data_IF_449584146473
#
_entry.id   IF_449584146473
#
_cell.length_a   1.000
_cell.length_b   1.000
_cell.length_c   1.000
_cell.angle_alpha   90.00
_cell.angle_beta   90.00
_cell.angle_gamma   90.00
#
_symmetry.space_group_name_H-M   'P 1'
#
loop_
_entity.id
_entity.type
_entity.pdbx_description
1 polymer ?
#
# COMPACT_ATOMS: atom_id res chain seq x y z
N UNK A 1 15.74 -41.27 -156.23
CA UNK A 1 15.87 -40.99 -155.00
C UNK A 1 15.83 -39.70 -154.72
N UNK A 2 14.79 -39.16 -154.63
CA UNK A 2 13.58 -38.96 -153.57
C UNK A 2 13.63 -37.39 -152.90
N UNK A 3 13.20 -36.63 -153.42
CA UNK A 3 12.98 -35.15 -152.70
C UNK A 3 12.67 -35.23 -151.02
N UNK A 4 11.47 -36.12 -151.16
CA UNK A 4 11.00 -36.59 -150.47
C UNK A 4 11.61 -36.60 -148.80
N UNK A 5 12.95 -37.11 -148.84
CA UNK A 5 13.99 -37.55 -147.91
C UNK A 5 14.45 -36.13 -147.71
N UNK A 6 14.63 -35.70 -148.65
CA UNK A 6 15.68 -33.66 -148.27
C UNK A 6 14.87 -33.21 -147.50
N UNK A 7 13.05 -33.08 -148.20
CA UNK A 7 12.38 -32.42 -146.78
C UNK A 7 12.23 -32.82 -145.76
N UNK A 8 12.03 -34.47 -145.38
CA UNK A 8 12.21 -34.98 -144.31
C UNK A 8 12.71 -34.70 -143.19
N UNK A 9 14.19 -34.88 -143.65
CA UNK A 9 15.59 -34.41 -143.07
C UNK A 9 15.26 -32.80 -142.77
N UNK A 10 15.41 -31.89 -143.75
CA UNK A 10 14.70 -30.68 -143.12
C UNK A 10 13.88 -30.35 -141.88
N UNK A 11 12.77 -31.29 -141.86
CA UNK A 11 11.90 -31.25 -140.84
C UNK A 11 12.21 -31.82 -139.36
N UNK A 12 13.13 -33.08 -139.55
CA UNK A 12 14.04 -33.13 -138.13
C UNK A 12 14.66 -32.45 -137.95
N UNK A 13 15.92 -31.56 -138.84
CA UNK A 13 16.68 -30.60 -138.40
C UNK A 13 15.88 -29.49 -137.66
N UNK A 14 14.61 -29.29 -138.19
CA UNK A 14 14.05 -27.93 -137.56
C UNK A 14 13.53 -28.67 -136.50
N UNK A 15 12.35 -29.59 -136.06
CA UNK A 15 12.33 -29.93 -134.84
C UNK A 15 12.84 -30.11 -134.17
N UNK A 16 14.52 -30.70 -134.16
CA UNK A 16 15.77 -31.01 -133.41
C UNK A 16 16.19 -29.73 -132.92
N UNK A 17 16.04 -28.57 -134.02
CA UNK A 17 16.70 -27.07 -133.73
C UNK A 17 15.63 -26.30 -133.12
N UNK A 18 14.06 -26.69 -133.20
CA UNK A 18 13.28 -25.93 -132.28
C UNK A 18 13.07 -26.27 -130.53
N UNK A 19 13.55 -28.16 -130.50
CA UNK A 19 13.64 -28.53 -129.25
C UNK A 19 15.20 -27.86 -129.15
N UNK A 20 15.93 -28.06 -129.50
CA UNK A 20 17.73 -27.01 -128.84
C UNK A 20 17.22 -25.72 -128.37
N UNK A 21 16.66 -25.09 -129.48
CA UNK A 21 16.08 -23.37 -129.05
C UNK A 21 15.15 -23.39 -127.42
N UNK A 22 14.12 -23.85 -127.74
CA UNK A 22 13.01 -24.57 -126.64
C UNK A 22 13.66 -25.00 -124.94
N UNK A 23 14.71 -25.91 -125.55
CA UNK A 23 15.62 -26.14 -124.22
C UNK A 23 16.84 -25.36 -123.59
N UNK A 24 17.32 -24.66 -124.80
CA UNK A 24 18.03 -23.19 -124.36
C UNK A 24 17.30 -22.36 -123.57
N UNK A 25 15.79 -22.01 -124.31
CA UNK A 25 15.37 -20.96 -123.28
C UNK A 25 15.32 -21.01 -122.25
N UNK A 26 14.35 -22.17 -121.94
CA UNK A 26 14.04 -22.72 -120.92
C UNK A 26 15.48 -22.97 -119.62
N UNK A 27 16.06 -23.42 -119.94
CA UNK A 27 17.67 -23.88 -119.22
C UNK A 27 18.28 -22.14 -119.23
N UNK A 28 18.08 -20.98 -119.91
CA UNK A 28 18.29 -19.76 -119.65
C UNK A 28 17.49 -18.84 -118.76
N UNK A 29 16.30 -19.31 -119.03
CA UNK A 29 15.04 -18.98 -117.68
C UNK A 29 15.52 -19.27 -116.68
N UNK A 30 15.65 -20.44 -116.64
CA UNK A 30 16.16 -21.48 -115.18
C UNK A 30 17.47 -20.83 -114.95
N UNK A 31 18.09 -20.18 -115.15
CA UNK A 31 19.85 -20.09 -114.98
C UNK A 31 19.16 -18.67 -114.36
N UNK A 32 18.40 -17.27 -115.16
CA UNK A 32 18.13 -16.38 -114.57
C UNK A 32 17.50 -16.33 -113.17
N UNK A 33 16.81 -17.18 -113.44
CA UNK A 33 15.76 -17.30 -112.09
C UNK A 33 16.71 -17.90 -111.17
N UNK A 34 17.90 -18.97 -111.07
CA UNK A 34 18.46 -18.94 -110.05
C UNK A 34 19.60 -17.79 -109.86
N UNK A 35 19.88 -17.21 -110.54
CA UNK A 35 20.76 -16.00 -110.33
C UNK A 35 19.94 -14.88 -109.77
N UNK A 36 19.06 -14.74 -110.38
CA UNK A 36 18.20 -13.55 -109.14
C UNK A 36 17.41 -14.39 -107.74
N UNK A 37 17.41 -15.29 -107.76
CA UNK A 37 17.56 -15.99 -106.35
C UNK A 37 18.54 -16.03 -105.62
N UNK A 38 20.16 -16.79 -105.80
CA UNK A 38 21.06 -16.23 -105.38
C UNK A 38 21.46 -14.82 -104.93
N UNK A 39 21.07 -14.20 -105.78
CA UNK A 39 21.33 -12.34 -105.19
C UNK A 39 20.13 -12.38 -104.11
N UNK A 40 18.71 -12.80 -104.16
CA UNK A 40 18.13 -12.32 -103.19
C UNK A 40 18.52 -13.31 -101.62
N UNK A 41 19.18 -14.34 -102.21
CA UNK A 41 19.29 -15.22 -100.68
C UNK A 41 21.12 -13.88 -100.04
N UNK A 42 22.00 -13.66 -101.06
CA UNK A 42 22.92 -12.95 -100.25
C UNK A 42 22.43 -11.65 -99.90
N UNK A 43 20.90 -10.98 -100.25
CA UNK A 43 20.98 -9.96 -99.72
C UNK A 43 19.55 -10.06 -98.41
N UNK A 44 19.08 -11.36 -98.55
CA UNK A 44 18.29 -12.30 -97.05
C UNK A 44 19.55 -12.37 -96.00
N UNK A 45 20.57 -13.00 -96.59
CA UNK A 45 21.71 -13.10 -95.36
C UNK A 45 22.08 -11.92 -95.00
N UNK A 46 22.34 -11.01 -95.71
CA UNK A 46 22.84 -9.51 -94.76
C UNK A 46 21.66 -8.78 -94.13
N UNK A 47 20.72 -8.88 -94.43
CA UNK A 47 19.64 -8.51 -93.69
C UNK A 47 19.11 -9.34 -92.39
N UNK A 48 19.77 -10.69 -92.12
CA UNK A 48 19.57 -11.83 -90.78
C UNK A 48 21.07 -10.92 -90.11
N UNK A 49 22.25 -10.98 -90.85
CA UNK A 49 23.20 -10.23 -89.97
C UNK A 49 23.09 -9.19 -89.38
N UNK A 50 22.79 -8.30 -90.04
CA UNK A 50 21.96 -6.48 -89.45
C UNK A 50 20.55 -6.77 -88.46
N UNK A 51 19.92 -7.88 -88.37
CA UNK A 51 19.00 -8.12 -87.68
C UNK A 51 19.46 -9.11 -86.24
N UNK A 52 20.13 -9.83 -86.44
CA UNK A 52 21.54 -10.49 -85.19
C UNK A 52 21.95 -9.77 -84.62
N UNK A 53 22.52 -8.84 -85.34
CA UNK A 53 23.44 -7.59 -84.73
C UNK A 53 22.49 -6.44 -83.58
N UNK A 54 21.24 -6.10 -84.18
CA UNK A 54 20.19 -5.52 -83.44
C UNK A 54 20.02 -6.40 -82.20
N UNK A 55 19.27 -7.26 -82.24
CA UNK A 55 19.28 -8.30 -81.17
C UNK A 55 20.17 -8.38 -80.23
N UNK A 56 21.34 -8.43 -80.45
CA UNK A 56 22.93 -8.19 -79.53
C UNK A 56 22.56 -7.03 -78.98
N UNK A 57 22.51 -6.15 -79.38
CA UNK A 57 22.66 -4.48 -79.12
C UNK A 57 20.95 -4.52 -77.86
N UNK A 58 20.26 -4.56 -78.28
CA UNK A 58 19.11 -4.85 -77.42
C UNK A 58 19.40 -5.71 -75.79
N UNK A 59 20.11 -7.14 -76.28
CA UNK A 59 20.15 -8.10 -75.24
C UNK A 59 21.35 -7.11 -74.21
N UNK A 60 22.43 -6.75 -75.18
CA UNK A 60 23.53 -5.24 -74.36
C UNK A 60 22.71 -4.39 -73.45
N UNK A 61 21.71 -3.80 -74.17
CA UNK A 61 20.91 -2.79 -73.59
C UNK A 61 19.87 -3.16 -72.23
N UNK A 62 19.52 -4.44 -72.48
CA UNK A 62 18.77 -5.56 -71.62
C UNK A 62 19.73 -5.07 -70.07
N UNK A 63 20.91 -5.95 -70.61
CA UNK A 63 21.64 -6.28 -69.16
C UNK A 63 22.61 -5.06 -68.50
N UNK A 64 22.80 -3.52 -69.46
CA UNK A 64 23.05 -2.56 -68.90
C UNK A 64 22.09 -2.25 -67.93
N UNK A 65 20.47 -2.06 -68.25
CA UNK A 65 19.62 -1.68 -67.43
C UNK A 65 19.72 -2.27 -66.11
N UNK A 66 19.65 -3.38 -66.23
CA UNK A 66 19.63 -4.74 -65.17
C UNK A 66 20.96 -4.18 -64.15
N UNK A 67 22.08 -3.90 -64.59
CA UNK A 67 23.13 -3.61 -63.70
C UNK A 67 23.39 -2.21 -63.32
N UNK A 68 22.63 -1.06 -63.83
CA UNK A 68 22.22 -0.19 -63.68
C UNK A 68 21.12 0.18 -62.38
N UNK A 69 20.31 -0.69 -62.35
CA UNK A 69 19.17 -0.91 -61.34
C UNK A 69 19.76 -1.46 -60.44
N UNK A 70 20.51 -1.91 -60.18
CA UNK A 70 21.48 -3.03 -59.10
C UNK A 70 22.16 -2.27 -58.54
N UNK A 71 23.19 -1.32 -59.13
CA UNK A 71 23.86 -0.18 -58.64
C UNK A 71 23.09 0.83 -58.47
N UNK A 72 21.93 1.37 -58.90
CA UNK A 72 21.67 2.67 -58.19
C UNK A 72 20.96 2.41 -57.00
N UNK A 73 20.10 0.95 -56.50
CA UNK A 73 19.55 0.58 -55.24
C UNK A 73 20.96 0.31 -54.03
N UNK A 74 22.13 0.15 -54.22
CA UNK A 74 22.97 -0.32 -53.65
C UNK A 74 23.20 1.61 -53.43
N UNK A 75 23.70 2.57 -54.05
CA UNK A 75 23.73 3.57 -54.23
C UNK A 75 23.04 4.31 -53.37
N UNK A 76 21.67 3.57 -53.32
CA UNK A 76 20.51 4.42 -52.65
C UNK A 76 20.68 4.01 -51.20
N UNK A 77 20.97 2.58 -50.65
CA UNK A 77 21.15 1.76 -49.54
C UNK A 77 22.37 3.00 -48.64
N UNK A 78 23.23 2.76 -49.36
CA UNK A 78 24.25 3.63 -48.82
C UNK A 78 23.93 5.14 -48.41
N UNK A 79 23.23 6.08 -49.11
CA UNK A 79 22.91 7.15 -48.32
C UNK A 79 21.79 7.51 -47.64
N UNK A 80 21.35 6.76 -47.57
CA UNK A 80 20.60 5.88 -46.35
C UNK A 80 21.22 5.38 -44.74
N UNK A 81 21.82 4.60 -45.38
CA UNK A 81 22.83 3.64 -43.95
C UNK A 81 23.21 4.53 -43.24
N UNK A 82 23.80 5.69 -43.71
CA UNK A 82 24.46 6.63 -42.58
C UNK A 82 23.86 7.59 -41.29
N UNK A 83 22.30 7.72 -42.36
CA UNK A 83 21.40 8.11 -41.04
C UNK A 83 20.74 7.21 -40.49
N UNK A 84 20.72 6.68 -41.14
CA UNK A 84 19.45 4.65 -40.20
C UNK A 84 20.79 4.64 -39.17
N UNK A 85 21.78 4.62 -39.49
CA UNK A 85 22.73 3.86 -38.19
C UNK A 85 22.95 4.80 -37.42
N UNK A 86 23.15 6.69 -37.30
CA UNK A 86 23.23 7.48 -36.34
C UNK A 86 21.99 7.21 -35.37
N UNK A 87 20.89 7.52 -35.99
CA UNK A 87 19.24 7.02 -35.50
C UNK A 87 19.85 6.12 -34.89
N UNK A 88 20.18 4.73 -35.12
CA UNK A 88 19.67 3.40 -34.32
C UNK A 88 20.56 3.69 -32.99
N UNK A 89 22.15 4.45 -33.24
CA UNK A 89 23.04 4.71 -32.19
C UNK A 89 22.58 5.35 -31.36
N UNK A 90 21.92 6.19 -31.67
CA UNK A 90 21.19 7.74 -30.57
C UNK A 90 20.16 7.00 -29.67
N UNK A 91 19.45 6.49 -30.51
CA UNK A 91 18.23 5.18 -29.72
C UNK A 91 18.82 4.23 -28.90
N UNK A 92 19.67 3.25 -29.08
CA UNK A 92 20.63 2.45 -28.66
C UNK A 92 20.87 2.87 -27.28
N UNK A 93 21.90 4.36 -27.40
CA UNK A 93 22.01 4.94 -26.03
C UNK A 93 21.21 5.12 -24.95
N UNK A 94 19.97 5.81 -25.60
CA UNK A 94 19.23 5.91 -24.40
C UNK A 94 18.19 4.54 -24.01
N UNK A 95 17.77 3.44 -24.84
CA UNK A 95 17.84 2.81 -24.21
C UNK A 95 18.72 1.69 -23.22
N UNK A 96 19.75 2.02 -23.46
CA UNK A 96 21.01 1.44 -22.65
C UNK A 96 20.75 2.37 -21.50
N UNK A 97 20.37 3.72 -21.87
CA UNK A 97 20.62 4.38 -20.44
C UNK A 97 19.24 4.46 -19.71
N UNK A 98 18.03 4.42 -19.93
CA UNK A 98 16.81 3.92 -19.87
C UNK A 98 17.00 2.37 -18.38
N UNK A 99 17.52 1.47 -19.58
CA UNK A 99 17.38 -0.01 -18.86
C UNK A 99 18.21 0.38 -17.46
N UNK A 100 19.52 1.25 -17.78
CA UNK A 100 20.37 1.65 -16.96
C UNK A 100 19.84 1.78 -15.15
N UNK A 101 19.08 2.64 -15.55
CA UNK A 101 18.16 3.46 -14.91
C UNK A 101 17.31 2.61 -13.91
N UNK A 102 16.23 2.15 -14.83
CA UNK A 102 15.30 0.99 -14.68
C UNK A 102 15.94 0.18 -13.77
N UNK A 103 17.00 -0.41 -13.84
CA UNK A 103 17.85 -1.48 -13.06
C UNK A 103 18.02 -0.62 -11.72
N UNK A 104 19.02 0.00 -12.09
CA UNK A 104 19.13 0.80 -10.60
C UNK A 104 18.02 0.92 -9.48
N UNK A 105 16.61 1.80 -10.13
CA UNK A 105 15.65 1.95 -9.35
C UNK A 105 15.38 0.74 -9.19
N UNK A 106 15.39 -0.45 -9.80
CA UNK A 106 14.52 -1.72 -9.28
C UNK A 106 15.45 -2.25 -8.21
N UNK A 107 16.91 -2.09 -8.43
CA UNK A 107 17.35 -2.78 -7.30
C UNK A 107 17.52 -1.23 -5.73
N UNK A 108 17.06 -0.17 -6.28
CA UNK A 108 16.85 0.92 -4.74
C UNK A 108 15.62 0.50 -4.42
N UNK A 109 14.49 -0.15 -5.11
CA UNK A 109 13.04 -0.22 -4.35
C UNK A 109 13.79 -1.43 -4.24
N UNK A 110 13.98 -2.58 -3.93
CA UNK A 110 14.11 -3.74 -3.55
C UNK A 110 14.91 -3.59 -1.94
N UNK A 111 15.52 -2.37 -2.09
CA UNK A 111 16.90 -2.37 -0.90
C UNK A 111 15.55 -1.15 0.51
N UNK A 112 15.00 -0.49 -0.40
CA UNK A 112 13.99 0.21 0.39
C UNK A 112 12.60 -0.61 0.95
N UNK A 113 12.23 -2.03 0.20
CA UNK A 113 11.11 -2.81 0.57
C UNK A 113 11.76 -3.93 1.67
N UNK A 114 12.60 -4.11 1.55
CA UNK A 114 13.50 -5.06 2.41
C UNK A 114 13.38 -3.76 3.77
N UNK A 115 13.91 -2.23 3.23
CA UNK A 115 13.84 -1.49 4.75
C UNK A 115 12.21 -1.28 4.97
N UNK A 116 11.29 -1.46 4.92
CA UNK A 116 9.79 -1.27 4.79
C UNK A 116 9.67 -2.44 5.40
N UNK A 117 10.31 -3.92 4.99
CA UNK A 117 9.41 -5.48 5.96
C UNK A 117 10.64 -4.88 7.48
N UNK A 118 11.66 -4.44 7.45
CA UNK A 118 11.96 -4.66 8.40
C UNK A 118 11.51 -3.50 9.79
N UNK A 119 11.31 -2.36 9.31
CA UNK A 119 10.52 -1.27 9.48
C UNK A 119 8.83 -1.43 9.97
N UNK A 120 8.28 -2.50 9.11
CA UNK A 120 7.02 -3.26 9.64
C UNK A 120 7.25 -4.27 10.69
N UNK A 121 8.30 -4.97 10.12
CA UNK A 121 8.34 -5.81 11.38
C UNK A 121 8.70 -5.53 13.20
N UNK A 122 9.65 -4.22 12.98
CA UNK A 122 9.44 -3.58 14.13
C UNK A 122 8.32 -2.56 14.74
N UNK A 123 7.85 -2.00 13.88
CA UNK A 123 6.36 -1.34 13.83
C UNK A 123 5.75 -2.24 14.22
N UNK A 124 5.54 -3.39 13.65
CA UNK A 124 4.74 -5.02 14.35
C UNK A 124 4.78 -5.18 15.89
N UNK A 125 6.02 -5.08 15.97
CA UNK A 125 6.86 -6.02 17.66
C UNK A 125 6.62 -3.91 18.50
N UNK A 126 6.75 -3.48 18.14
CA UNK A 126 6.35 -1.74 18.90
C UNK A 126 4.72 -1.92 18.84
N UNK A 127 3.45 -2.67 18.04
CA UNK A 127 2.41 -2.58 18.13
C UNK A 127 1.74 -3.30 18.85
N UNK A 128 2.40 -4.53 18.96
CA UNK A 128 2.14 -5.90 19.92
C UNK A 128 2.82 -5.36 21.33
N UNK A 129 4.09 -4.61 21.22
CA UNK A 129 4.44 -3.88 22.89
C UNK A 129 3.32 -2.52 23.51
N UNK A 130 2.62 -1.91 22.62
CA UNK A 130 2.04 -1.02 22.79
C UNK A 130 0.47 -1.59 22.81
N UNK A 131 0.05 -2.63 21.98
CA UNK A 131 -1.02 -3.57 23.05
C UNK A 131 -1.09 -4.28 24.13
N UNK A 132 0.23 -4.69 24.67
CA UNK A 132 0.89 -5.08 26.18
C UNK A 132 0.49 -3.79 26.72
N UNK A 133 0.58 -2.95 26.56
CA UNK A 133 1.48 -1.57 27.37
C UNK A 133 -0.50 -1.09 27.50
N UNK A 134 -1.13 -1.03 26.39
CA UNK A 134 -2.55 -0.79 26.36
C UNK A 134 -3.61 -1.82 27.46
N UNK A 135 -3.24 -3.05 27.15
CA UNK A 135 -3.72 -3.78 28.22
C UNK A 135 -2.85 -3.57 29.72
N UNK A 136 -1.75 -3.46 29.80
CA UNK A 136 -1.32 -2.82 31.13
C UNK A 136 -2.00 -1.65 31.35
N UNK A 137 -2.05 -0.68 30.90
CA UNK A 137 -2.71 0.47 31.02
C UNK A 137 -4.36 0.35 31.16
N UNK A 138 -5.35 -0.67 30.92
CA UNK A 138 -6.75 -0.71 30.81
C UNK A 138 -6.42 -1.21 32.45
N UNK A 139 -5.54 -2.12 32.70
CA UNK A 139 -5.62 -2.86 34.21
C UNK A 139 -5.56 -1.88 34.93
N UNK A 140 -4.43 -0.87 34.85
CA UNK A 140 -3.77 -0.24 35.71
C UNK A 140 -4.82 1.07 35.82
N UNK A 141 -5.98 1.46 34.82
CA UNK A 141 -7.38 2.04 34.84
C UNK A 141 -7.87 1.51 35.63
N UNK A 142 -8.55 0.35 35.32
CA UNK A 142 -9.15 -0.48 36.21
C UNK A 142 -8.95 -0.65 37.44
N UNK A 143 -7.46 -0.66 37.70
CA UNK A 143 -7.03 -0.66 39.50
C UNK A 143 -7.12 0.81 39.77
N UNK A 144 -6.77 1.80 39.02
CA UNK A 144 -6.87 3.11 39.55
C UNK A 144 -8.70 3.47 39.73
N UNK A 145 -9.60 3.29 39.22
CA UNK A 145 -10.44 2.81 39.86
C UNK A 145 -11.03 2.35 40.75
N UNK A 146 -10.86 0.99 40.47
CA UNK A 146 -10.73 0.47 42.16
C UNK A 146 -9.97 1.12 43.06
N UNK A 147 -9.28 1.50 43.09
CA UNK A 147 -8.62 2.03 44.01
C UNK A 147 -9.16 3.97 44.34
N UNK A 148 -9.77 4.33 43.48
CA UNK A 148 -10.53 5.79 43.66
C UNK A 148 -11.88 5.35 43.87
N UNK A 149 -12.58 4.37 43.73
CA UNK A 149 -13.68 3.84 44.49
C UNK A 149 -13.24 3.17 46.50
N UNK A 150 -12.04 2.44 46.20
CA UNK A 150 -11.97 2.36 47.71
C UNK A 150 -11.20 3.12 48.81
N UNK A 151 -10.74 4.39 47.94
CA UNK A 151 -10.30 5.69 48.55
C UNK A 151 -11.76 6.48 48.53
N UNK A 152 -12.61 6.61 48.07
CA UNK A 152 -13.90 6.96 48.17
C UNK A 152 -14.92 6.48 49.24
N UNK A 153 -14.84 5.16 49.58
CA UNK A 153 -15.54 4.23 50.22
C UNK A 153 -14.87 4.58 51.72
N UNK A 154 -13.39 4.42 51.25
CA UNK A 154 -12.72 4.84 52.78
C UNK A 154 -12.67 6.42 53.49
N UNK A 155 -12.66 7.55 52.42
CA UNK A 155 -12.98 8.55 52.73
C UNK A 155 -14.55 8.66 53.57
N UNK A 156 -15.52 8.16 52.41
CA UNK A 156 -17.01 8.38 53.16
C UNK A 156 -17.01 7.37 54.44
N UNK A 157 -16.28 6.16 55.27
CA UNK A 157 -16.15 5.92 56.31
C UNK A 157 -15.50 6.62 57.16
N UNK A 158 -14.36 7.06 56.54
CA UNK A 158 -13.36 8.25 57.51
C UNK A 158 -14.40 9.19 58.18
N UNK A 159 -15.40 10.43 56.78
CA UNK A 159 -16.32 11.08 56.97
C UNK A 159 -17.63 10.57 58.33
N UNK A 160 -17.91 9.45 58.24
CA UNK A 160 -18.89 8.57 59.13
C UNK A 160 -18.33 8.17 60.63
N UNK A 161 -16.92 8.05 60.21
CA UNK A 161 -16.44 7.82 61.73
C UNK A 161 -15.89 8.88 62.67
N UNK A 162 -15.64 10.24 62.14
CA UNK A 162 -15.34 11.38 62.68
C UNK A 162 -16.48 11.73 63.07
N UNK A 163 -17.91 11.68 62.15
CA UNK A 163 -19.23 12.11 62.64
C UNK A 163 -19.72 11.48 64.02
N UNK A 164 -19.21 9.94 64.24
CA UNK A 164 -20.28 9.63 65.20
C UNK A 164 -18.82 9.88 66.36
N UNK A 165 -17.67 9.99 66.24
CA UNK A 165 -17.05 10.28 67.46
C UNK A 165 -16.95 11.85 68.06
N UNK A 166 -17.37 12.92 66.94
CA UNK A 166 -18.17 14.09 66.71
C UNK A 166 -19.65 13.91 67.73
N UNK A 167 -20.34 13.30 67.41
CA UNK A 167 -21.53 12.92 68.12
C UNK A 167 -21.10 12.65 69.45
N UNK A 168 -20.43 11.73 69.78
CA UNK A 168 -19.92 10.83 70.93
C UNK A 168 -19.20 11.71 72.11
N UNK A 169 -18.29 12.20 71.20
CA UNK A 169 -18.08 13.90 71.71
C UNK A 169 -18.76 14.63 72.68
N UNK A 170 -19.13 15.68 71.68
CA UNK A 170 -20.27 16.05 71.87
C UNK A 170 -21.55 15.47 73.34
N UNK A 171 -21.93 14.24 72.94
CA UNK A 171 -22.75 14.07 74.05
C UNK A 171 -22.31 13.97 75.25
N UNK A 172 -20.80 13.19 75.39
CA UNK A 172 -19.50 13.10 76.85
C UNK A 172 -19.56 14.35 77.20
N UNK A 173 -19.27 15.72 76.38
CA UNK A 173 -19.09 17.17 77.09
C UNK A 173 -20.31 17.50 77.56
N UNK A 174 -21.48 17.23 76.94
CA UNK A 174 -22.87 17.71 77.63
C UNK A 174 -23.25 17.29 78.97
N UNK A 175 -22.91 15.72 78.98
CA UNK A 175 -22.89 14.89 80.45
C UNK A 175 -21.87 15.48 81.41
N UNK A 176 -20.55 15.68 80.80
CA UNK A 176 -19.67 16.47 81.91
C UNK A 176 -19.74 17.86 82.41
N UNK A 177 -20.38 18.05 81.68
CA UNK A 177 -20.90 19.94 81.64
C UNK A 177 -22.11 19.83 82.86
N UNK A 178 -23.50 18.90 82.17
CA UNK A 178 -24.30 18.56 83.30
C UNK A 178 -24.00 17.77 84.96
N UNK A 179 -23.48 17.06 84.69
CA UNK A 179 -22.08 16.82 86.09
C UNK A 179 -21.73 17.88 86.55
N UNK A 180 -20.57 18.27 86.13
CA UNK A 180 -20.03 19.64 87.39
C UNK A 180 -20.15 20.44 87.69
N UNK A 181 -22.20 21.13 86.69
CA UNK A 181 -22.86 22.10 87.52
C UNK A 181 -23.71 21.29 88.63
N UNK A 182 -23.91 20.05 88.09
CA UNK A 182 -24.69 19.37 89.65
C UNK A 182 -23.66 19.48 90.97
N UNK A 183 -22.29 18.81 90.59
CA UNK A 183 -21.45 19.12 91.93
C UNK A 183 -21.45 20.14 92.69
N UNK A 184 -21.11 21.34 91.67
CA UNK A 184 -21.47 22.71 92.15
C UNK A 184 -22.67 22.94 92.82
N UNK A 185 -23.62 22.75 92.24
CA UNK A 185 -25.02 23.10 92.86
C UNK A 185 -25.34 21.92 94.37
N UNK A 186 -24.57 20.99 94.68
CA UNK A 186 -24.43 19.78 96.13
C UNK A 186 -23.36 20.28 96.77
N UNK A 187 -22.18 20.77 96.58
CA UNK A 187 -21.39 21.58 96.56
C UNK A 187 -21.52 22.56 97.80
N UNK A 188 -22.57 23.61 97.18
CA UNK A 188 -23.50 24.90 97.89
C UNK A 188 -24.23 24.39 98.70
N UNK A 189 -24.84 23.41 98.40
CA UNK A 189 -25.75 22.77 99.20
C UNK A 189 -25.02 22.29 100.67
N UNK A 190 -24.04 21.53 100.82
CA UNK A 190 -23.46 21.33 101.76
C UNK A 190 -22.81 21.92 102.72
N UNK A 191 -22.47 23.33 101.84
CA UNK A 191 -21.86 24.24 102.83
C UNK A 191 -22.69 24.88 103.21
N UNK A 192 -24.16 25.23 102.81
CA UNK A 192 -25.07 26.09 103.80
C UNK A 192 -25.60 24.98 104.68
N UNK A 193 -25.71 23.28 104.30
CA UNK A 193 -25.66 22.73 105.61
C UNK A 193 -24.97 22.82 106.82
N UNK A 194 -23.88 23.03 106.56
CA UNK A 194 -22.32 23.29 107.54
C UNK A 194 -22.37 24.44 108.31
N UNK A 195 -23.04 25.52 107.49
CA UNK A 195 -23.24 26.68 107.98
C UNK A 195 -24.48 27.09 109.41
N UNK A 196 -25.57 25.92 108.69
CA UNK A 196 -26.64 25.86 109.30
C UNK A 196 -26.34 24.93 111.20
N UNK A 197 -25.85 23.65 110.90
CA UNK A 197 -25.21 22.66 111.63
C UNK A 197 -24.85 23.82 112.89
N UNK A 198 -23.59 24.52 112.43
CA UNK A 198 -22.69 25.28 113.26
C UNK A 198 -23.41 26.18 114.53
N UNK A 199 -24.74 26.86 113.33
CA UNK A 199 -25.21 28.28 113.96
C UNK A 199 -26.41 27.21 115.33
N UNK A 200 -26.78 25.89 114.62
CA UNK A 200 -27.32 25.25 115.68
C UNK A 200 -26.76 25.02 117.09
N UNK A 201 -25.61 23.86 116.60
CA UNK A 201 -24.57 23.56 117.87
C UNK A 201 -24.04 24.94 118.49
N UNK A 202 -24.03 26.35 118.30
CA UNK A 202 -23.85 27.23 118.93
C UNK A 202 -25.02 27.54 119.88
N UNK A 203 -26.42 26.97 119.54
CA UNK A 203 -27.65 27.03 120.41
C UNK A 203 -27.87 26.51 121.23
N UNK A 204 -27.11 25.05 120.98
CA UNK A 204 -27.48 24.05 121.71
C UNK A 204 -25.98 24.11 123.02
N UNK A 205 -24.97 24.35 122.70
CA UNK A 205 -24.21 25.29 123.73
C UNK A 205 -24.49 26.56 124.89
N UNK A 206 -25.63 26.73 124.09
CA UNK A 206 -25.94 28.15 125.03
C UNK A 206 -27.51 27.55 126.13
N UNK A 207 -28.04 26.69 125.31
CA UNK A 207 -29.05 25.55 126.18
C UNK A 207 -28.62 24.58 126.94
N UNK A 208 -27.45 24.35 127.22
CA UNK A 208 -26.33 22.94 128.06
C UNK A 208 -26.08 24.36 128.79
N UNK A 209 -25.66 25.22 129.14
CA UNK A 209 -25.17 26.17 130.17
C UNK A 209 -26.02 26.62 130.70
N UNK A 210 -27.66 26.98 130.00
CA UNK A 210 -28.59 27.53 130.61
C UNK A 210 -29.23 25.96 131.75
N UNK A 211 -29.04 25.42 131.14
CA UNK A 211 -29.79 24.07 132.08
C UNK A 211 -28.90 23.91 133.27
N UNK A 212 -27.63 23.89 132.85
CA UNK A 212 -26.21 23.77 134.06
C UNK A 212 -26.76 25.00 134.88
N UNK A 213 -27.01 26.04 134.49
CA UNK A 213 -27.13 26.83 135.46
C UNK A 213 -28.42 26.72 136.40
N UNK A 214 -29.46 26.64 135.69
CA UNK A 214 -30.78 26.12 136.61
C UNK A 214 -30.44 24.73 137.37
N UNK A 215 -29.58 23.48 137.28
CA UNK A 215 -29.37 22.73 137.85
C UNK A 215 -28.85 23.23 139.31
N UNK A 216 -27.46 23.77 139.08
CA UNK A 216 -26.99 24.47 140.31
C UNK A 216 -27.64 25.49 141.19
N UNK A 217 -28.91 26.02 140.27
CA UNK A 217 -30.14 26.76 141.18
C UNK A 217 -30.50 26.28 142.08
N UNK A 218 -30.78 24.96 141.43
CA UNK A 218 -32.01 23.73 142.13
C UNK A 218 -30.66 23.08 143.08
N UNK A 219 -29.85 22.67 143.13
CA UNK A 219 -29.10 21.82 143.79
C UNK A 219 -28.60 23.24 145.27
N UNK A 220 -28.32 24.37 145.08
CA UNK A 220 -28.05 25.69 145.41
C UNK A 220 -29.27 25.62 146.65
N UNK A 221 -30.94 25.80 146.10
CA UNK A 221 -31.67 25.88 146.78
C UNK A 221 -32.21 24.63 147.69
N UNK A 222 -31.33 23.38 146.74
CA UNK A 222 -31.76 21.69 147.69
C UNK A 222 -30.39 22.27 149.03
N UNK A 223 -29.65 22.48 149.00
CA UNK A 223 -28.68 22.75 149.79
C UNK A 223 -29.06 24.09 151.16
N UNK A 224 -29.75 24.53 150.50
CA UNK A 224 -30.45 25.70 151.53
C UNK A 224 -31.64 25.26 152.65
N UNK A 225 -32.03 24.30 152.59
CA UNK A 225 -32.20 23.80 153.68
C UNK A 225 -32.12 23.02 155.11
N UNK A 226 -32.76 24.08 156.42
CA UNK A 226 -32.33 23.36 157.43
C UNK A 226 -33.89 22.62 158.27
N UNK A 227 -34.02 21.68 159.10
CA UNK A 227 -35.03 20.68 159.71
C UNK A 227 -35.96 22.00 160.32
N UNK A 228 -37.22 22.03 160.23
CA UNK A 228 -38.35 22.43 160.73
C UNK A 228 -38.36 23.91 160.73
N UNK A 229 -39.06 24.19 159.68
CA UNK A 229 -40.10 25.39 160.06
C UNK A 229 -41.63 25.71 158.91
N UNK A 230 -42.64 25.43 159.11
CA UNK A 230 -43.45 24.70 158.13
C UNK A 230 -44.75 26.26 157.52
N UNK A 231 -43.83 27.40 157.32
CA UNK A 231 -44.53 28.73 156.82
C UNK A 231 -44.00 29.19 155.78
N UNK A 232 -42.44 28.13 155.22
CA UNK A 232 -41.67 28.90 153.97
C UNK A 232 -42.18 27.71 152.79
N UNK A 233 -42.60 26.31 153.40
CA UNK A 233 -42.73 25.43 152.69
C UNK A 233 -43.20 25.12 151.64
N UNK A 234 -44.82 25.91 151.30
CA UNK A 234 -45.56 25.92 150.08
C UNK A 234 -45.05 26.95 149.57
N UNK A 235 -44.29 28.31 149.85
CA UNK A 235 -44.05 29.21 148.19
C UNK A 235 -42.33 28.22 147.83
N UNK A 236 -41.44 27.75 148.61
CA UNK A 236 -40.35 27.36 148.00
C UNK A 236 -40.73 25.99 147.28
N UNK A 237 -41.76 25.02 147.16
CA UNK A 237 -42.20 24.00 146.82
C UNK A 237 -42.52 24.22 145.52
N UNK A 238 -43.28 25.60 145.54
CA UNK A 238 -44.04 26.51 143.70
C UNK A 238 -43.01 26.71 143.29
N UNK A 239 -41.71 27.59 143.65
CA UNK A 239 -40.12 27.57 142.97
C UNK A 239 -39.29 26.73 142.64
N UNK A 240 -39.65 25.37 143.27
CA UNK A 240 -39.00 24.88 142.84
C UNK A 240 -39.59 23.73 141.91
N UNK A 241 -40.64 23.49 142.43
CA UNK A 241 -41.62 23.02 140.93
C UNK A 241 -41.69 23.63 139.76
N UNK A 242 -41.76 24.94 139.35
CA UNK A 242 -41.55 25.86 138.33
C UNK A 242 -40.33 25.85 137.91
N UNK A 243 -39.43 25.77 138.39
CA UNK A 243 -37.94 25.08 137.67
C UNK A 243 -36.96 24.11 137.22
N UNK A 244 -38.24 22.99 138.13
CA UNK A 244 -38.13 21.70 137.41
C UNK A 244 -39.05 22.24 136.24
N UNK A 245 -39.91 22.31 136.05
CA UNK A 245 -40.89 22.55 134.88
C UNK A 245 -40.17 22.84 133.41
N UNK A 246 -39.15 24.09 134.25
CA UNK A 246 -38.85 25.33 133.24
C UNK A 246 -37.40 23.81 132.96
N UNK A 247 -37.06 23.53 133.25
CA UNK A 247 -35.62 22.48 133.40
C UNK A 247 -36.44 21.47 132.12
N UNK A 248 -37.49 20.71 132.28
CA UNK A 248 -38.06 19.92 131.57
C UNK A 248 -37.91 20.53 130.15
N UNK A 249 -38.91 21.56 130.45
CA UNK A 249 -38.96 22.48 128.57
C UNK A 249 -37.89 22.31 128.34
N UNK A 250 -36.33 22.93 128.65
CA UNK A 250 -35.87 23.08 128.21
C UNK A 250 -35.01 21.68 127.95
N UNK A 251 -34.58 20.86 128.34
CA UNK A 251 -34.74 19.48 127.94
C UNK A 251 -34.87 18.77 126.81
N UNK A 252 -36.58 18.86 127.03
CA UNK A 252 -36.99 18.07 125.90
C UNK A 252 -36.69 19.18 124.14
N UNK A 253 -36.23 20.52 124.34
CA UNK A 253 -36.10 20.95 123.30
C UNK A 253 -34.49 20.68 123.45
N UNK A 254 -34.03 20.91 123.84
CA UNK A 254 -32.34 20.06 123.90
C UNK A 254 -32.61 18.72 122.95
N UNK A 255 -33.11 17.85 123.22
CA UNK A 255 -33.52 16.60 122.87
C UNK A 255 -34.14 16.78 121.51
N UNK A 256 -35.19 17.45 121.24
CA UNK A 256 -35.42 18.42 119.78
C UNK A 256 -34.54 18.37 118.84
N UNK A 257 -34.03 19.46 119.16
CA UNK A 257 -32.78 20.14 118.43
C UNK A 257 -31.66 18.75 118.59
N UNK A 258 -30.62 18.07 119.13
CA UNK A 258 -30.13 16.99 119.04
C UNK A 258 -30.49 15.78 118.32
N UNK A 259 -31.84 15.84 117.97
CA UNK A 259 -32.98 14.59 117.26
C UNK A 259 -32.41 15.57 115.52
N UNK A 260 -32.68 16.78 115.64
CA UNK A 260 -32.50 17.48 114.23
C UNK A 260 -30.89 17.28 113.51
N UNK A 261 -30.75 18.01 114.62
CA UNK A 261 -29.51 17.76 114.11
C UNK A 261 -28.46 16.04 113.57
N UNK A 262 -28.73 15.13 114.04
CA UNK A 262 -28.48 13.49 113.53
C UNK A 262 -29.13 13.60 112.73
N UNK A 263 -30.62 13.78 112.29
CA UNK A 263 -30.70 13.68 110.78
C UNK A 263 -30.91 14.75 109.82
N UNK A 264 -29.94 15.76 110.28
CA UNK A 264 -28.88 16.86 109.07
C UNK A 264 -27.55 15.57 108.79
N UNK A 265 -26.96 15.49 110.29
CA UNK A 265 -25.87 14.62 109.90
C UNK A 265 -25.81 13.55 108.86
N UNK A 266 -26.89 12.54 108.86
CA UNK A 266 -27.26 11.91 108.04
C UNK A 266 -27.64 12.32 106.06
N UNK A 267 -28.30 13.74 106.22
CA UNK A 267 -28.43 13.94 105.00
C UNK A 267 -27.17 14.30 104.45
N UNK A 268 -25.98 15.09 105.21
CA UNK A 268 -24.65 15.44 104.96
C UNK A 268 -24.30 14.30 104.52
N UNK A 269 -23.83 13.13 104.80
CA UNK A 269 -23.18 11.52 104.82
C UNK A 269 -24.15 11.18 103.80
N UNK A 270 -25.01 11.47 103.38
CA UNK A 270 -25.47 11.32 102.05
C UNK A 270 -24.92 11.88 100.92
N UNK A 271 -25.25 13.42 101.23
CA UNK A 271 -24.79 14.63 99.46
C UNK A 271 -23.37 14.13 99.70
N UNK A 272 -22.10 13.64 100.62
CA UNK A 272 -21.05 13.45 100.59
C UNK A 272 -20.56 12.00 100.04
N UNK A 273 -21.29 11.05 99.87
CA UNK A 273 -21.32 10.08 99.41
C UNK A 273 -21.25 10.09 98.13
N UNK A 274 -22.68 10.92 97.07
CA UNK A 274 -23.35 11.75 96.18
C UNK A 274 -21.83 12.31 94.95
N UNK A 275 -21.09 12.83 95.86
CA UNK A 275 -20.28 13.86 95.67
C UNK A 275 -19.05 13.10 94.94
N UNK A 276 -18.33 12.09 96.03
CA UNK A 276 -17.97 10.99 95.89
C UNK A 276 -17.95 9.99 94.57
N UNK A 277 -19.13 9.57 94.56
CA UNK A 277 -20.07 8.77 93.89
C UNK A 277 -20.12 9.39 91.83
N UNK A 278 -20.30 11.31 91.69
CA UNK A 278 -19.89 11.70 90.38
C UNK A 278 -18.82 11.72 90.78
N UNK A 279 -17.81 12.50 91.55
CA UNK A 279 -16.28 12.67 91.48
C UNK A 279 -15.57 11.12 90.30
N UNK A 280 -15.99 10.05 90.91
CA UNK A 280 -15.66 9.19 90.21
C UNK A 280 -16.06 8.67 88.99
N UNK A 281 -17.25 9.30 88.35
CA UNK A 281 -17.99 9.14 87.17
C UNK A 281 -17.16 10.15 86.38
N UNK A 282 -17.03 11.69 86.83
CA UNK A 282 -16.16 12.65 86.13
C UNK A 282 -14.91 11.79 85.61
N UNK A 283 -13.90 11.35 86.62
CA UNK A 283 -12.57 10.84 86.48
C UNK A 283 -13.03 9.38 85.71
N UNK A 284 -13.61 8.71 85.46
CA UNK A 284 -13.82 7.38 84.35
C UNK A 284 -14.07 7.85 82.79
N UNK A 285 -14.48 9.09 83.02
CA UNK A 285 -15.15 9.99 81.98
C UNK A 285 -14.12 10.75 81.28
N UNK A 286 -13.28 11.21 82.01
CA UNK A 286 -11.80 12.06 81.63
C UNK A 286 -10.55 10.72 80.97
N UNK A 287 -10.74 9.74 81.71
CA UNK A 287 -9.70 8.80 81.69
C UNK A 287 -9.86 8.23 79.73
N UNK A 288 -11.65 7.73 79.97
CA UNK A 288 -11.79 6.98 78.77
C UNK A 288 -12.13 8.59 77.62
N UNK A 289 -12.07 9.43 77.50
CA UNK A 289 -11.69 10.68 76.76
C UNK A 289 -10.17 10.56 76.31
N UNK A 290 -9.19 10.68 77.02
CA UNK A 290 -8.08 10.46 77.48
C UNK A 290 -6.98 9.43 76.25
N UNK A 291 -7.86 8.10 76.56
CA UNK A 291 -7.29 6.84 75.80
C UNK A 291 -8.17 6.84 74.34
N UNK A 292 -9.15 7.33 74.07
CA UNK A 292 -9.50 7.60 73.13
C UNK A 292 -8.77 8.78 71.67
N UNK A 293 -8.49 9.35 72.48
CA UNK A 293 -7.69 10.42 71.88
C UNK A 293 -6.12 10.21 71.59
N UNK A 294 -5.86 9.14 72.11
CA UNK A 294 -4.11 8.66 72.21
C UNK A 294 -4.65 7.58 71.04
N UNK A 295 -5.11 6.36 71.13
CA UNK A 295 -4.56 5.24 70.33
C UNK A 295 -5.66 5.37 69.09
N UNK A 296 -6.73 6.38 69.14
CA UNK A 296 -7.17 5.96 67.73
C UNK A 296 -6.54 7.30 66.64
N UNK A 297 -5.68 8.34 67.82
CA UNK A 297 -5.16 9.28 66.45
C UNK A 297 -4.03 8.88 65.97
N UNK A 298 -2.97 8.12 66.75
CA UNK A 298 -2.00 7.56 66.28
C UNK A 298 -2.05 6.52 64.68
N UNK A 299 -3.35 5.72 64.63
CA UNK A 299 -3.33 4.81 64.22
C UNK A 299 -3.98 5.34 62.93
N UNK A 300 -4.76 6.68 63.20
CA UNK A 300 -5.06 6.91 61.53
C UNK A 300 -4.43 7.69 60.66
N UNK A 301 -2.93 8.52 61.69
CA UNK A 301 -1.91 9.24 61.25
C UNK A 301 -0.99 8.64 60.58
N UNK A 302 -0.73 6.88 60.80
CA UNK A 302 0.16 6.03 60.21
C UNK A 302 -0.29 6.01 59.01
N UNK A 303 -1.63 5.14 59.02
CA UNK A 303 -2.53 4.98 57.61
C UNK A 303 -2.56 6.22 56.22
N UNK A 304 -2.71 7.27 56.92
CA UNK A 304 -2.58 8.76 56.35
C UNK A 304 -1.54 8.42 55.99
N UNK A 305 -0.25 8.35 56.56
CA UNK A 305 1.48 8.65 55.91
C UNK A 305 1.23 7.58 54.58
N UNK A 306 1.02 6.57 55.35
CA UNK A 306 1.53 5.24 54.14
C UNK A 306 0.35 5.60 52.28
N UNK A 307 -0.86 5.80 52.71
CA UNK A 307 -1.28 6.27 51.63
C UNK A 307 -0.82 7.64 50.98
N UNK A 308 -0.45 8.27 51.54
CA UNK A 308 0.87 9.74 50.89
C UNK A 308 1.82 9.26 50.13
N UNK A 309 2.37 8.58 50.43
CA UNK A 309 3.52 8.09 50.09
C UNK A 309 2.80 6.96 49.10
N UNK A 310 2.27 6.22 48.75
CA UNK A 310 1.92 5.47 47.27
C UNK A 310 1.38 6.15 46.55
N UNK A 311 0.22 7.46 47.14
CA UNK A 311 -0.34 8.31 46.32
C UNK A 311 1.29 8.98 45.22
N UNK A 312 2.08 9.47 46.12
CA UNK A 312 3.29 9.96 45.28
C UNK A 312 4.04 8.95 44.06
N UNK A 313 3.91 8.02 44.55
CA UNK A 313 4.88 7.23 43.83
C UNK A 313 4.05 6.53 42.62
N UNK A 314 2.48 6.95 42.63
CA UNK A 314 1.50 6.84 41.27
C UNK A 314 1.66 8.11 40.68
N UNK A 315 2.11 9.14 41.47
CA UNK A 315 1.82 10.40 40.54
C UNK A 315 3.60 10.43 39.87
N UNK A 316 4.14 10.13 40.38
CA UNK A 316 5.68 9.65 39.62
C UNK A 316 5.99 8.84 38.32
N UNK A 317 5.57 7.90 38.58
CA UNK A 317 5.33 6.77 37.52
C UNK A 317 4.38 7.43 36.26
N UNK A 318 3.17 8.08 36.33
CA UNK A 318 2.41 8.94 35.51
C UNK A 318 3.10 9.88 34.89
N UNK A 319 4.08 10.78 35.46
CA UNK A 319 4.99 11.88 34.67
C UNK A 319 6.35 10.94 33.93
N UNK A 320 6.74 10.40 34.43
CA UNK A 320 7.52 9.11 33.09
C UNK A 320 7.09 8.55 32.29
N UNK A 321 5.97 8.26 32.27
CA UNK A 321 4.30 7.80 31.23
C UNK A 321 4.57 8.79 30.02
N UNK A 322 4.27 10.02 30.83
CA UNK A 322 3.71 11.29 29.60
C UNK A 322 4.88 11.61 29.30
N UNK A 323 6.00 11.60 29.64
CA UNK A 323 7.52 12.60 29.12
C UNK A 323 7.95 11.24 27.54
N UNK A 324 7.77 10.35 27.92
CA UNK A 324 8.09 9.12 27.04
C UNK A 324 6.95 9.38 25.76
N UNK A 325 5.85 9.43 26.02
CA UNK A 325 4.48 9.81 25.10
C UNK A 325 5.21 10.29 24.31
N UNK A 326 5.61 12.20 24.56
CA UNK A 326 6.13 13.36 24.02
C UNK A 326 7.26 13.08 23.15
N UNK A 327 8.08 12.33 23.39
CA UNK A 327 8.87 11.36 22.77
C UNK A 327 8.79 10.36 21.44
N UNK A 328 7.43 10.21 21.90
CA UNK A 328 7.06 8.82 20.66
C UNK A 328 6.71 10.39 19.47
N UNK A 329 5.75 10.89 20.00
CA UNK A 329 5.33 11.98 19.05
C UNK A 329 6.29 12.79 18.28
N UNK A 330 7.30 13.18 18.68
CA UNK A 330 8.14 13.59 18.57
C UNK A 330 8.96 12.87 17.25
N UNK A 331 8.79 12.27 17.04
CA UNK A 331 9.73 10.51 16.21
C UNK A 331 8.46 10.42 15.16
N UNK A 332 7.34 10.51 15.47
CA UNK A 332 6.38 10.04 14.47
C UNK A 332 6.36 11.37 13.87
N UNK A 333 6.41 12.76 13.91
CA UNK A 333 6.56 14.18 12.93
C UNK A 333 7.61 14.05 12.53
N UNK A 334 8.83 13.69 12.70
CA UNK A 334 9.96 13.54 11.62
C UNK A 334 10.05 12.71 10.72
N UNK A 335 9.28 10.97 10.97
CA UNK A 335 9.25 10.23 10.15
C UNK A 335 8.44 11.04 9.15
N UNK A 336 7.10 11.05 9.30
CA UNK A 336 5.90 12.31 8.29
C UNK A 336 6.64 13.07 7.39
N UNK A 337 7.64 13.72 7.91
CA UNK A 337 8.61 14.76 6.81
C UNK A 337 9.59 13.94 5.92
N UNK A 338 10.14 13.04 6.94
CA UNK A 338 11.13 12.35 5.48
C UNK A 338 10.17 11.29 4.17
N UNK A 339 9.21 10.94 5.01
CA UNK A 339 8.12 10.24 4.08
C UNK A 339 8.04 11.39 2.96
N UNK A 340 7.56 12.42 3.32
CA UNK A 340 6.94 13.32 2.42
C UNK A 340 8.17 14.11 1.03
N UNK A 341 9.87 13.83 1.35
CA UNK A 341 10.73 13.72 1.23
C UNK A 341 11.14 13.21 -0.21
N UNK A 342 10.96 11.90 0.28
CA UNK A 342 10.55 10.24 -0.42
C UNK A 342 10.11 10.67 -1.41
N UNK A 343 8.74 10.69 -1.36
CA UNK A 343 7.70 10.60 -2.61
C UNK A 343 7.48 11.66 -3.25
N UNK A 344 8.30 13.56 -3.01
CA UNK A 344 8.92 14.17 -4.04
C UNK A 344 9.57 13.49 -4.89
N UNK A 345 10.92 13.23 -4.14
CA UNK A 345 12.09 12.37 -5.14
C UNK A 345 11.56 11.19 -6.07
N UNK A 346 10.87 10.57 -6.06
CA UNK A 346 9.60 9.49 -6.20
C UNK A 346 9.36 10.19 -7.99
N UNK A 347 8.57 11.01 -7.62
CA UNK A 347 7.55 11.79 -8.59
C UNK A 347 8.93 12.92 -9.83
N UNK A 348 9.75 13.37 -8.73
CA UNK A 348 10.54 13.94 -10.13
C UNK A 348 11.57 12.86 -10.80
N UNK A 349 11.40 11.58 -10.72
CA UNK A 349 12.07 10.83 -11.06
C UNK A 349 11.18 10.20 -12.45
N UNK A 350 10.09 9.77 -12.32
CA UNK A 350 9.33 9.02 -13.01
C UNK A 350 8.65 10.02 -13.98
N UNK A 351 8.66 11.84 -14.14
CA UNK A 351 8.76 12.71 -15.13
C UNK A 351 9.90 12.14 -15.76
N UNK A 352 10.98 11.98 -15.34
CA UNK A 352 12.37 11.92 -15.96
C UNK A 352 11.80 10.88 -17.19
N UNK A 353 11.74 9.21 -16.35
CA UNK A 353 10.91 8.25 -17.13
C UNK A 353 10.47 8.34 -18.41
N UNK A 354 9.18 9.59 -17.89
CA UNK A 354 8.63 9.56 -18.84
C UNK A 354 9.08 10.62 -20.19
N UNK A 355 9.95 11.29 -19.75
CA UNK A 355 10.51 11.93 -20.88
C UNK A 355 11.37 11.51 -22.29
N UNK A 356 12.13 10.61 -21.28
CA UNK A 356 13.13 9.75 -22.15
C UNK A 356 12.24 8.55 -22.93
N UNK A 357 11.03 8.04 -22.07
CA UNK A 357 10.72 7.23 -23.37
C UNK A 357 9.67 8.25 -24.52
N UNK A 358 9.31 9.41 -24.32
CA UNK A 358 8.95 9.99 -25.56
C UNK A 358 9.78 10.46 -26.62
N UNK A 359 11.06 10.56 -26.19
CA UNK A 359 12.34 10.78 -27.05
C UNK A 359 12.59 9.64 -27.77
N UNK A 360 12.44 8.31 -26.61
CA UNK A 360 12.72 7.02 -27.32
C UNK A 360 11.76 6.46 -28.67
N UNK A 361 10.69 7.25 -27.94
CA UNK A 361 9.67 7.24 -29.35
C UNK A 361 9.67 8.02 -30.66
N UNK A 362 10.01 8.78 -30.43
CA UNK A 362 9.82 10.22 -31.10
C UNK A 362 11.00 9.46 -32.32
N UNK A 363 12.45 9.57 -31.91
CA UNK A 363 13.45 8.62 -32.55
C UNK A 363 13.15 7.47 -33.61
N UNK A 364 11.92 6.29 -32.51
CA UNK A 364 11.55 5.37 -33.47
C UNK A 364 10.83 5.57 -34.68
N UNK A 365 9.75 6.85 -34.24
CA UNK A 365 9.03 7.08 -35.42
C UNK A 365 9.73 7.97 -36.72
N UNK A 366 10.97 8.60 -36.31
CA UNK A 366 11.45 9.24 -37.40
C UNK A 366 12.80 7.68 -38.29
N UNK A 367 13.29 6.41 -37.43
CA UNK A 367 13.58 5.37 -37.78
C UNK A 367 12.42 4.74 -39.29
N UNK A 368 11.79 4.79 -38.54
CA UNK A 368 10.55 4.31 -39.30
C UNK A 368 10.07 4.86 -40.79
N UNK A 369 10.11 5.98 -40.59
CA UNK A 369 9.67 7.44 -41.96
C UNK A 369 10.55 7.19 -42.90
N UNK A 370 12.11 6.88 -42.21
CA UNK A 370 13.56 6.62 -43.66
C UNK A 370 13.03 5.35 -44.03
N UNK A 371 12.81 4.28 -42.78
CA UNK A 371 12.78 3.06 -43.86
C UNK A 371 11.54 3.26 -45.19
N UNK A 372 10.36 3.77 -44.67
CA UNK A 372 9.68 3.65 -45.64
C UNK A 372 10.31 4.68 -46.77
N UNK A 373 10.75 6.02 -46.51
CA UNK A 373 10.86 6.24 -47.99
C UNK A 373 12.17 5.87 -48.57
N UNK A 374 12.96 4.88 -48.09
CA UNK A 374 13.76 4.03 -48.53
C UNK A 374 13.12 3.08 -50.03
N UNK A 375 11.84 2.37 -49.13
CA UNK A 375 11.59 1.32 -49.52
C UNK A 375 10.72 1.68 -50.87
N UNK A 376 9.64 3.01 -51.04
CA UNK A 376 9.58 3.76 -51.57
C UNK A 376 10.13 4.20 -52.95
N UNK A 377 11.48 5.19 -52.74
CA UNK A 377 12.56 5.34 -53.49
C UNK A 377 13.23 4.17 -54.52
N UNK A 378 13.16 3.45 -54.08
CA UNK A 378 13.57 1.76 -54.67
C UNK A 378 12.76 1.24 -54.97
N UNK A 379 11.43 1.67 -54.80
CA UNK A 379 10.18 0.88 -56.07
C UNK A 379 9.64 1.93 -57.10
N UNK A 380 10.30 3.37 -56.78
CA UNK A 380 10.24 4.01 -57.92
C UNK A 380 11.10 3.70 -59.32
N UNK A 381 12.51 3.41 -58.54
CA UNK A 381 13.43 2.92 -59.10
C UNK A 381 13.50 1.52 -60.27
N UNK A 382 12.64 0.67 -59.41
CA UNK A 382 12.45 -0.74 -60.38
C UNK A 382 10.88 -0.13 -61.10
N UNK A 383 10.21 0.33 -60.89
CA UNK A 383 9.15 1.12 -61.88
C UNK A 383 9.70 1.22 -63.41
N UNK A 384 10.52 2.63 -62.89
CA UNK A 384 11.30 2.60 -63.78
C UNK A 384 12.32 2.27 -64.81
N UNK A 385 12.69 1.21 -64.25
CA UNK A 385 13.32 0.14 -65.02
C UNK A 385 12.67 -0.89 -65.90
N UNK A 386 11.74 -1.32 -65.04
CA UNK A 386 10.15 -1.91 -65.83
C UNK A 386 9.54 -1.50 -66.85
N UNK A 387 9.96 -0.48 -66.86
CA UNK A 387 8.97 0.35 -67.79
C UNK A 387 10.15 0.89 -68.76
N UNK A 388 11.23 0.92 -69.14
CA UNK A 388 12.29 0.74 -69.81
C UNK A 388 12.59 -0.50 -70.32
N UNK A 389 12.13 -1.75 -69.84
CA UNK A 389 12.79 -3.12 -69.89
C UNK A 389 11.68 -3.40 -70.73
N UNK A 390 10.31 -2.97 -70.09
CA UNK A 390 9.68 -3.47 -71.26
C UNK A 390 9.24 -2.88 -72.65
N UNK A 391 9.98 -1.63 -72.51
CA UNK A 391 10.26 -0.82 -74.35
C UNK A 391 11.30 -1.88 -75.45
N UNK A 392 12.44 -2.08 -74.26
CA UNK A 392 12.90 -2.63 -74.90
C UNK A 392 13.02 -4.26 -75.62
N UNK A 393 12.33 -4.72 -74.75
CA UNK A 393 11.53 -5.92 -74.92
C UNK A 393 10.84 -6.16 -76.19
N UNK A 394 10.29 -5.22 -76.03
CA UNK A 394 8.93 -5.22 -77.42
C UNK A 394 9.65 -4.79 -78.60
N UNK A 395 10.65 -3.81 -78.91
CA UNK A 395 11.42 -3.99 -79.68
C UNK A 395 12.20 -4.85 -80.42
N UNK A 396 13.07 -6.05 -78.98
CA UNK A 396 13.66 -6.72 -79.28
C UNK A 396 12.76 -7.76 -80.05
N UNK A 397 11.57 -8.41 -79.66
CA UNK A 397 10.23 -9.13 -80.38
C UNK A 397 9.84 -8.94 -81.46
N UNK A 398 9.80 -7.18 -81.99
CA UNK A 398 9.60 -7.16 -83.10
C UNK A 398 10.64 -7.66 -84.15
N UNK A 399 12.17 -7.25 -83.65
CA UNK A 399 13.51 -7.61 -84.37
C UNK A 399 13.30 -9.07 -84.43
N UNK A 400 13.11 -10.22 -83.19
CA UNK A 400 13.03 -11.34 -83.42
C UNK A 400 11.96 -11.82 -84.44
N UNK A 401 10.73 -11.56 -84.59
CA UNK A 401 9.37 -11.47 -85.45
C UNK A 401 9.85 -11.44 -87.16
N UNK A 402 10.82 -10.49 -87.30
CA UNK A 402 11.04 -9.66 -88.45
C UNK A 402 11.89 -11.04 -89.34
N UNK A 403 12.96 -11.20 -88.19
CA UNK A 403 13.72 -12.24 -88.56
C UNK A 403 13.61 -13.78 -88.35
N UNK A 404 12.31 -13.87 -88.05
CA UNK A 404 11.85 -15.39 -88.02
C UNK A 404 10.86 -15.66 -89.32
N UNK A 405 10.64 -14.14 -89.44
CA UNK A 405 9.49 -14.15 -91.33
C UNK A 405 10.72 -14.35 -92.44
N UNK A 406 11.98 -13.53 -92.11
CA UNK A 406 12.24 -13.39 -93.34
C UNK A 406 13.39 -15.12 -93.06
N UNK A 407 13.56 -15.71 -91.93
CA UNK A 407 14.62 -17.19 -92.08
C UNK A 407 13.32 -18.21 -92.88
N UNK A 408 12.08 -17.76 -92.40
CA UNK A 408 11.04 -18.69 -92.89
C UNK A 408 10.55 -18.56 -94.49
N UNK A 409 10.96 -17.33 -95.01
CA UNK A 409 10.42 -16.96 -96.52
C UNK A 409 12.04 -17.53 -97.69
N UNK A 410 13.36 -17.64 -96.03
CA UNK A 410 14.33 -17.84 -97.44
C UNK A 410 14.90 -19.64 -97.41
N UNK A 411 13.67 -20.16 -96.79
CA UNK A 411 14.36 -21.76 -96.75
C UNK A 411 14.05 -22.53 -98.21
N UNK A 412 14.84 -23.13 -98.33
CA UNK A 412 14.93 -23.51 -99.61
C UNK A 412 14.10 -24.42 -100.21
N UNK A 413 13.30 -24.08 -101.29
CA UNK A 413 12.33 -25.32 -101.82
C UNK A 413 12.77 -26.45 -102.31
N UNK A 414 14.16 -26.96 -102.26
CA UNK A 414 14.47 -28.19 -102.78
C UNK A 414 14.86 -29.17 -101.18
N UNK A 415 14.86 -30.33 -101.40
CA UNK A 415 15.69 -31.15 -100.50
C UNK A 415 16.55 -31.96 -101.48
N UNK A 416 17.58 -31.94 -100.42
CA UNK A 416 18.73 -32.85 -100.71
C UNK A 416 18.57 -34.57 -100.38
N UNK A 417 18.45 -35.42 -101.04
CA UNK A 417 18.21 -36.78 -100.88
C UNK A 417 19.29 -36.96 -100.08
N UNK A 418 19.17 -37.69 -98.73
CA UNK A 418 19.84 -38.61 -98.18
C UNK A 418 19.91 -40.18 -98.52
N UNK A 419 21.44 -40.53 -98.10
CA UNK A 419 21.86 -42.27 -98.11
C UNK A 419 20.33 -42.98 -97.24
N UNK A 420 19.46 -43.68 -98.67
CA UNK A 420 18.74 -44.77 -98.15
C UNK A 420 17.24 -43.93 -98.22
N UNK A 421 17.40 -42.67 -98.62
CA UNK A 421 16.04 -42.39 -99.56
C UNK A 421 15.29 -42.72 -100.38
N UNK A 422 14.30 -42.97 -100.28
CA UNK A 422 13.47 -43.33 -101.63
C UNK A 422 12.34 -41.70 -102.35
N UNK A 423 12.29 -42.32 -103.50
CA UNK A 423 11.07 -40.80 -103.73
C UNK A 423 9.80 -41.23 -102.84
N UNK A 424 9.33 -42.01 -102.57
CA UNK A 424 8.29 -42.28 -101.33
C UNK A 424 8.80 -41.64 -100.29
N UNK A 425 9.57 -42.23 -99.74
CA UNK A 425 10.21 -42.03 -98.15
C UNK A 425 10.03 -40.30 -98.22
N UNK A 426 10.57 -39.45 -99.25
CA UNK A 426 10.71 -38.05 -99.32
C UNK A 426 9.60 -37.57 -99.37
N UNK A 427 8.67 -38.49 -100.14
CA UNK A 427 7.51 -37.95 -100.20
C UNK A 427 6.26 -38.12 -99.11
N UNK A 428 6.42 -39.18 -98.12
CA UNK A 428 6.07 -39.66 -96.95
C UNK A 428 6.41 -38.30 -95.88
N UNK A 429 7.64 -37.96 -95.93
CA UNK A 429 8.35 -36.88 -95.26
C UNK A 429 7.68 -35.61 -95.22
N UNK A 430 7.64 -34.85 -96.61
CA UNK A 430 7.01 -33.76 -97.21
C UNK A 430 5.49 -33.62 -97.28
N UNK A 431 4.72 -34.43 -97.54
CA UNK A 431 3.23 -34.81 -97.75
C UNK A 431 2.67 -35.45 -96.90
N UNK A 432 3.24 -36.25 -96.09
CA UNK A 432 2.90 -37.25 -95.13
C UNK A 432 1.72 -38.45 -96.26
N UNK A 433 2.50 -37.89 -97.51
CA UNK A 433 1.25 -39.54 -98.38
C UNK A 433 2.65 -40.08 -99.39
N UNK A 434 3.13 -41.11 -99.28
CA UNK A 434 4.27 -41.69 -99.82
C UNK A 434 4.35 -42.00 -101.34
N UNK A 435 2.71 -42.04 -101.31
CA UNK A 435 1.91 -42.32 -103.31
C UNK A 435 2.28 -40.62 -103.53
N UNK A 436 2.43 -39.70 -103.23
CA UNK A 436 2.84 -38.39 -104.39
C UNK A 436 4.10 -38.15 -104.29
N UNK A 437 4.93 -39.17 -104.13
CA UNK A 437 6.51 -39.42 -104.95
C UNK A 437 6.30 -38.84 -106.18
N UNK A 438 5.49 -39.12 -107.32
CA UNK A 438 4.93 -39.16 -108.56
C UNK A 438 5.34 -37.64 -108.44
N UNK A 439 4.48 -36.41 -107.62
CA UNK A 439 4.79 -35.03 -107.57
C UNK A 439 6.52 -34.88 -108.02
N UNK A 440 6.89 -35.31 -106.84
CA UNK A 440 8.43 -34.73 -106.66
C UNK A 440 9.03 -35.36 -108.08
N UNK A 441 9.04 -36.61 -108.88
CA UNK A 441 9.37 -37.25 -110.16
C UNK A 441 9.04 -36.05 -111.20
N UNK A 442 8.00 -35.79 -111.26
CA UNK A 442 7.10 -34.64 -112.01
C UNK A 442 7.97 -33.18 -111.83
N UNK A 443 8.56 -32.69 -110.90
CA UNK A 443 8.87 -31.24 -110.79
C UNK A 443 10.21 -31.62 -110.68
N UNK A 444 11.01 -32.68 -110.87
CA UNK A 444 12.45 -33.08 -111.21
C UNK A 444 12.93 -33.96 -112.24
N UNK A 445 12.08 -34.18 -113.42
CA UNK A 445 12.19 -34.86 -114.20
C UNK A 445 13.67 -34.79 -114.70
N UNK A 446 13.59 -33.69 -114.84
CA UNK A 446 15.06 -33.21 -115.68
C UNK A 446 16.17 -33.50 -114.70
N UNK A 447 16.45 -34.42 -113.54
CA UNK A 447 16.95 -34.24 -112.81
C UNK A 447 17.66 -36.15 -112.19
N UNK A 448 15.81 -36.68 -112.40
CA UNK A 448 15.56 -37.84 -112.06
C UNK A 448 15.31 -38.50 -113.34
N UNK A 449 16.36 -39.25 -113.84
CA UNK A 449 16.44 -40.18 -115.32
C UNK A 449 15.50 -41.52 -115.25
N UNK A 450 15.75 -41.76 -113.90
CA UNK A 450 15.27 -43.23 -113.14
C UNK A 450 14.39 -43.09 -112.44
N UNK A 451 13.12 -43.05 -111.98
CA UNK A 451 12.24 -42.59 -110.56
C UNK A 451 13.17 -43.96 -109.24
N UNK A 452 13.35 -44.93 -110.11
CA UNK A 452 13.79 -45.93 -109.01
C UNK A 452 14.87 -45.49 -108.52
N UNK A 453 15.69 -45.11 -109.48
CA UNK A 453 17.17 -44.39 -108.78
C UNK A 453 17.39 -43.24 -108.50
N UNK A 454 17.10 -43.20 -107.35
CA UNK A 454 18.00 -41.56 -106.45
C UNK A 454 19.22 -41.33 -105.97
N UNK A 455 20.09 -40.88 -106.13
CA UNK A 455 21.51 -40.63 -105.54
C UNK A 455 21.69 -39.77 -104.16
N UNK A 456 22.06 -40.32 -103.50
CA UNK A 456 22.46 -38.96 -102.26
C UNK A 456 23.27 -37.83 -102.91
N UNK A 457 22.89 -36.74 -101.60
CA UNK A 457 23.28 -35.22 -102.56
C UNK A 457 22.56 -34.87 -103.37
N UNK A 458 21.70 -35.62 -104.30
CA UNK A 458 20.68 -34.88 -105.24
C UNK A 458 19.84 -34.00 -104.67
N UNK A 459 20.07 -32.71 -105.23
CA UNK A 459 18.79 -31.66 -104.59
C UNK A 459 17.47 -31.76 -105.77
N UNK A 460 16.23 -32.17 -105.03
CA UNK A 460 14.90 -32.45 -105.39
C UNK A 460 14.18 -30.70 -104.89
N UNK A 461 13.67 -30.15 -106.03
CA UNK A 461 12.74 -29.39 -105.95
C UNK A 461 11.26 -29.96 -104.99
N UNK A 462 10.76 -29.84 -103.96
CA UNK A 462 9.99 -30.56 -103.29
C UNK A 462 8.63 -29.38 -103.44
N UNK A 463 7.45 -29.46 -104.30
CA UNK A 463 6.51 -28.79 -104.72
C UNK A 463 5.72 -28.35 -103.17
N UNK A 464 5.84 -27.07 -102.76
CA UNK A 464 4.31 -26.90 -101.55
C UNK A 464 3.38 -26.83 -102.16
N UNK A 465 2.48 -27.98 -102.20
CA UNK A 465 1.36 -28.71 -102.50
C UNK A 465 1.36 -28.57 -104.23
#
# INVERSE_FOLDING_TARGET
MSKNIMVLFIIILLIVGGIGIYNYDQANQAKKEMEEKCLQLEKDNEIILQLKEGIKEKEKQIEELKENLTKEKEDLQEEYADKLSALIEEKGQLETLLTEKEKVWLDKNKEKEQSIIKLEEEISEYKENISSLDNEIINLKEKVAELSNEKKNLEEDYAKKLSILTEEKIKLGSLLAQKEEAMKIIEKQKEEFEQIVASKDKTIAELLERVKEKEEQIEELKASLPREEKSLEEEYMGKLSALMEEKAKLEALLIEQEEKLKARDREKEELISKLQESTNQINELKNQLAQLSSEKEEDYTEEISLLREEKLKLESQLKVFQDLLSEKEEAITLFEQQKGEFEKNIAERDKTIGDLSINIKEYQEQIDELREQLAQKEKEKEKECTDKLSLVLEEKNKLEAELAQIIEKSKPNYYEVKKGDSLWKIAEKFYHQGERWIKIFEANIDKIKNPDLIYPYQRFTIPKE
#
